data_IF_141850102987
#
_entry.id   IF_141850102987
#
_cell.length_a   1.000
_cell.length_b   1.000
_cell.length_c   1.000
_cell.angle_alpha   90.00
_cell.angle_beta   90.00
_cell.angle_gamma   90.00
#
_symmetry.space_group_name_H-M   'P 1'
#
loop_
_entity.id
_entity.type
_entity.pdbx_description
1 polymer ?
2 polymer ?
3 polymer ?
4 water ?
#
loop_
_entity_poly.entity_id
_entity_poly.type
_entity_poly.pdbx_seq_one_letter_code
_entity_poly.pdbx_strand_id
2 'polydeoxyribonucleotide' '(DA)(DC)(DA)(DT)(DG)(DA)(DC)(DA)(DT)(DG)' ?
3 'polydeoxyribonucleotide' '(DA)(DC)(DA)(DT)(DG)(DT)(DC)(DA)(DT)(DG)(DT)' ?
#
# COMPACT_ATOMS: atom_id res chain seq x y z
N UNK A 2 -0.08 -16.51 10.55
CA UNK A 2 -0.98 -16.03 9.46
C UNK A 2 -1.86 -17.18 9.00
N UNK A 3 -2.64 -16.95 7.95
CA UNK A 3 -3.55 -17.95 7.39
C UNK A 3 -4.69 -18.30 8.33
N UNK A 4 -5.43 -19.35 8.00
CA UNK A 4 -6.59 -19.76 8.77
C UNK A 4 -6.39 -20.41 10.14
N UNK A 5 -7.16 -19.92 11.10
CA UNK A 5 -7.19 -20.44 12.46
C UNK A 5 -8.29 -19.72 13.23
N UNK A 6 -8.88 -20.44 14.17
CA UNK A 6 -9.99 -19.96 14.99
C UNK A 6 -9.65 -18.73 15.84
N UNK A 7 -10.53 -17.73 15.80
CA UNK A 7 -10.31 -16.52 16.57
C UNK A 7 -9.40 -15.52 15.89
N UNK A 8 -8.81 -15.92 14.77
CA UNK A 8 -7.93 -15.02 14.04
C UNK A 8 -8.71 -13.76 13.72
N UNK A 9 -8.10 -12.60 13.95
CA UNK A 9 -8.74 -11.31 13.70
C UNK A 9 -8.87 -11.06 12.19
N UNK A 10 -10.01 -10.51 11.78
CA UNK A 10 -10.24 -10.21 10.38
C UNK A 10 -9.37 -9.04 9.93
N UNK A 11 -9.14 -8.93 8.63
CA UNK A 11 -8.35 -7.83 8.11
C UNK A 11 -9.29 -6.64 7.98
N UNK A 12 -8.72 -5.44 7.93
CA UNK A 12 -9.49 -4.22 7.81
C UNK A 12 -9.22 -3.53 6.49
N UNK A 13 -10.25 -2.89 5.94
CA UNK A 13 -10.13 -2.20 4.67
C UNK A 13 -9.14 -1.04 4.64
N UNK A 14 -8.22 -1.10 3.68
CA UNK A 14 -7.25 -0.04 3.46
C UNK A 14 -7.61 0.33 2.04
N UNK A 15 -7.99 1.59 1.85
CA UNK A 15 -8.41 2.08 0.56
C UNK A 15 -7.75 3.41 0.27
N UNK A 16 -6.93 3.46 -0.77
CA UNK A 16 -6.30 4.72 -1.12
C UNK A 16 -5.96 4.88 -2.60
N UNK A 17 -5.83 6.13 -3.00
CA UNK A 17 -5.51 6.47 -4.38
C UNK A 17 -3.98 6.52 -4.51
N UNK A 18 -3.46 5.92 -5.58
CA UNK A 18 -2.02 5.90 -5.85
C UNK A 18 -1.78 6.22 -7.32
N UNK A 19 -0.54 6.56 -7.67
CA UNK A 19 -0.22 6.84 -9.07
C UNK A 19 -0.35 5.57 -9.87
N UNK A 20 -0.62 5.69 -11.17
CA UNK A 20 -0.77 4.55 -12.08
C UNK A 20 0.51 3.69 -12.07
N UNK A 21 1.66 4.32 -12.25
CA UNK A 21 2.93 3.60 -12.24
C UNK A 21 3.05 2.75 -10.95
N UNK A 22 2.71 3.33 -9.80
CA UNK A 22 2.83 2.60 -8.54
C UNK A 22 1.93 1.38 -8.50
N UNK A 23 0.67 1.54 -8.87
CA UNK A 23 -0.24 0.41 -8.87
C UNK A 23 0.20 -0.68 -9.85
N UNK A 24 0.85 -0.28 -10.94
CA UNK A 24 1.30 -1.26 -11.91
C UNK A 24 2.47 -2.09 -11.37
N UNK A 25 3.38 -1.47 -10.63
CA UNK A 25 4.52 -2.17 -10.05
C UNK A 25 4.02 -3.21 -9.06
N UNK A 26 3.01 -2.81 -8.29
CA UNK A 26 2.42 -3.68 -7.28
C UNK A 26 1.71 -4.88 -7.92
N UNK A 27 1.07 -4.64 -9.07
CA UNK A 27 0.36 -5.69 -9.79
C UNK A 27 1.37 -6.67 -10.41
N UNK A 28 2.44 -6.14 -11.00
CA UNK A 28 3.46 -7.01 -11.60
C UNK A 28 4.03 -7.88 -10.50
N UNK A 29 4.34 -7.26 -9.36
CA UNK A 29 4.89 -7.97 -8.22
C UNK A 29 3.97 -9.08 -7.75
N UNK A 30 2.67 -8.81 -7.80
CA UNK A 30 1.69 -9.78 -7.34
C UNK A 30 1.59 -10.98 -8.27
N UNK A 31 1.75 -10.75 -9.56
CA UNK A 31 1.67 -11.82 -10.53
C UNK A 31 2.88 -12.77 -10.43
N UNK A 32 4.06 -12.21 -10.15
CA UNK A 32 5.29 -12.98 -10.02
C UNK A 32 5.57 -13.61 -8.65
N UNK A 33 5.07 -13.00 -7.57
CA UNK A 33 5.32 -13.53 -6.23
C UNK A 33 4.07 -13.94 -5.44
N UNK A 34 2.90 -13.41 -5.79
CA UNK A 34 1.70 -13.71 -5.01
C UNK A 34 0.49 -14.32 -5.69
N UNK A 35 0.69 -15.01 -6.82
CA UNK A 35 -0.41 -15.63 -7.53
C UNK A 35 -1.47 -14.63 -7.96
N UNK A 36 -1.00 -13.46 -8.38
CA UNK A 36 -1.87 -12.39 -8.84
C UNK A 36 -2.80 -11.83 -7.77
N UNK A 37 -2.54 -12.15 -6.51
CA UNK A 37 -3.35 -11.59 -5.43
C UNK A 37 -2.73 -10.22 -5.15
N UNK A 38 -3.33 -9.15 -5.68
CA UNK A 38 -2.80 -7.80 -5.48
C UNK A 38 -2.79 -7.33 -4.01
N UNK A 39 -3.83 -7.64 -3.27
CA UNK A 39 -3.90 -7.21 -1.88
C UNK A 39 -2.80 -7.90 -1.06
N UNK A 40 -2.47 -9.14 -1.43
CA UNK A 40 -1.41 -9.85 -0.74
C UNK A 40 -0.10 -9.14 -1.05
N UNK A 41 0.06 -8.74 -2.31
CA UNK A 41 1.27 -8.04 -2.75
C UNK A 41 1.39 -6.69 -2.06
N UNK A 42 0.26 -6.04 -1.83
CA UNK A 42 0.25 -4.75 -1.17
C UNK A 42 0.71 -4.85 0.27
N UNK A 43 0.34 -5.92 0.96
CA UNK A 43 0.74 -6.09 2.35
C UNK A 43 2.24 -6.32 2.47
N UNK A 44 2.77 -7.22 1.64
CA UNK A 44 4.21 -7.53 1.64
C UNK A 44 5.02 -6.27 1.40
N UNK A 45 4.61 -5.47 0.41
CA UNK A 45 5.30 -4.24 0.08
C UNK A 45 5.17 -3.23 1.22
N UNK A 46 3.98 -3.13 1.81
CA UNK A 46 3.76 -2.23 2.93
C UNK A 46 4.68 -2.65 4.10
N UNK A 47 4.78 -3.95 4.36
CA UNK A 47 5.64 -4.47 5.42
C UNK A 47 7.10 -4.08 5.15
N UNK A 48 7.52 -4.16 3.90
CA UNK A 48 8.88 -3.80 3.51
C UNK A 48 9.09 -2.30 3.69
N UNK A 49 8.03 -1.53 3.45
CA UNK A 49 8.13 -0.10 3.59
C UNK A 49 8.21 0.27 5.06
N UNK A 50 7.49 -0.48 5.89
CA UNK A 50 7.46 -0.23 7.32
C UNK A 50 8.79 -0.49 8.05
N UNK A 51 9.49 -1.56 7.69
CA UNK A 51 10.76 -1.83 8.35
C UNK A 51 11.84 -0.80 7.98
N UNK A 52 11.61 -0.05 6.91
CA UNK A 52 12.54 0.99 6.48
C UNK A 52 12.28 2.25 7.32
N UNK A 53 11.15 2.29 8.01
CA UNK A 53 10.81 3.43 8.85
C UNK A 53 11.47 3.13 10.19
N UNK A 54 11.29 1.89 10.62
CA UNK A 54 11.85 1.36 11.87
C UNK A 54 10.96 0.22 12.34
N UNK B 1 -7.96 16.86 -20.21
CA UNK B 1 -7.88 18.31 -19.91
C UNK B 1 -6.43 18.77 -19.77
N UNK B 2 -6.26 20.05 -19.45
CA UNK B 2 -4.96 20.69 -19.34
C UNK B 2 -3.83 20.09 -18.49
N UNK B 3 -4.01 19.96 -17.18
CA UNK B 3 -2.94 19.41 -16.34
C UNK B 3 -2.43 18.10 -16.94
N UNK B 4 -3.34 17.34 -17.55
CA UNK B 4 -3.00 16.08 -18.18
C UNK B 4 -1.88 16.25 -19.22
N UNK B 5 -2.02 17.25 -20.09
CA UNK B 5 -1.04 17.53 -21.14
C UNK B 5 0.36 17.81 -20.61
N UNK B 6 0.43 18.32 -19.38
CA UNK B 6 1.72 18.64 -18.78
C UNK B 6 2.27 17.53 -17.90
N UNK B 7 1.64 16.36 -17.98
CA UNK B 7 2.12 15.20 -17.24
C UNK B 7 1.46 14.84 -15.92
N UNK B 8 0.51 15.64 -15.47
CA UNK B 8 -0.17 15.36 -14.21
C UNK B 8 -1.00 14.09 -14.32
N UNK B 9 -0.68 13.09 -13.51
CA UNK B 9 -1.42 11.83 -13.55
C UNK B 9 -2.53 11.67 -12.52
N UNK B 10 -3.71 11.29 -13.01
CA UNK B 10 -4.87 11.06 -12.16
C UNK B 10 -4.63 9.81 -11.31
N UNK B 11 -4.85 9.90 -10.01
CA UNK B 11 -4.62 8.74 -9.15
C UNK B 11 -5.71 7.68 -9.28
N UNK B 12 -5.29 6.43 -9.15
CA UNK B 12 -6.17 5.26 -9.25
C UNK B 12 -6.35 4.53 -7.92
N UNK B 13 -7.52 3.94 -7.75
CA UNK B 13 -7.85 3.25 -6.53
C UNK B 13 -7.13 1.93 -6.26
N UNK B 14 -6.60 1.80 -5.05
CA UNK B 14 -5.93 0.58 -4.61
C UNK B 14 -6.74 0.22 -3.38
N UNK B 15 -7.42 -0.92 -3.42
CA UNK B 15 -8.23 -1.35 -2.30
C UNK B 15 -7.82 -2.73 -1.83
N UNK B 16 -7.33 -2.83 -0.60
CA UNK B 16 -6.92 -4.13 -0.07
C UNK B 16 -7.15 -4.28 1.41
N UNK B 17 -7.24 -5.53 1.85
CA UNK B 17 -7.43 -5.83 3.25
C UNK B 17 -6.06 -5.95 3.90
N UNK B 18 -5.92 -5.39 5.10
CA UNK B 18 -4.66 -5.45 5.83
C UNK B 18 -4.93 -5.89 7.26
N UNK B 19 -3.93 -6.50 7.89
CA UNK B 19 -4.08 -6.94 9.28
C UNK B 19 -4.26 -5.66 10.07
N UNK B 20 -5.16 -5.68 11.07
CA UNK B 20 -5.44 -4.52 11.92
C UNK B 20 -4.19 -3.89 12.54
N UNK B 21 -3.22 -4.74 12.84
CA UNK B 21 -1.96 -4.29 13.42
C UNK B 21 -1.17 -3.44 12.41
N UNK B 22 -1.19 -3.83 11.15
CA UNK B 22 -0.47 -3.08 10.14
C UNK B 22 -1.15 -1.75 9.88
N UNK B 23 -2.47 -1.73 9.91
CA UNK B 23 -3.18 -0.49 9.66
C UNK B 23 -2.88 0.50 10.78
N UNK B 24 -2.89 0.02 12.02
CA UNK B 24 -2.58 0.88 13.16
C UNK B 24 -1.21 1.49 12.95
N UNK B 25 -0.32 0.74 12.30
CA UNK B 25 1.04 1.23 12.07
C UNK B 25 1.11 2.23 10.95
N UNK B 26 0.24 2.06 9.96
CA UNK B 26 0.21 3.00 8.84
C UNK B 26 -0.39 4.29 9.39
N UNK B 27 -1.37 4.14 10.27
CA UNK B 27 -2.03 5.29 10.88
C UNK B 27 -1.07 6.06 11.80
N UNK B 28 -0.28 5.35 12.60
CA UNK B 28 0.66 6.03 13.48
C UNK B 28 1.64 6.83 12.62
N UNK B 29 2.04 6.28 11.47
CA UNK B 29 2.97 6.98 10.57
C UNK B 29 2.29 8.21 9.95
N UNK B 30 1.01 8.07 9.63
CA UNK B 30 0.24 9.16 9.04
C UNK B 30 0.14 10.30 10.06
N UNK B 31 -0.05 9.93 11.32
CA UNK B 31 -0.14 10.92 12.38
C UNK B 31 1.18 11.68 12.54
N UNK B 32 2.29 10.96 12.59
CA UNK B 32 3.61 11.55 12.77
C UNK B 32 4.11 12.33 11.55
N UNK B 33 3.72 11.88 10.35
CA UNK B 33 4.19 12.52 9.13
C UNK B 33 3.21 13.21 8.19
N UNK B 34 1.99 12.70 8.06
CA UNK B 34 1.09 13.30 7.08
C UNK B 34 -0.20 13.92 7.56
N UNK B 35 -0.20 14.48 8.76
CA UNK B 35 -1.41 15.09 9.29
C UNK B 35 -2.59 14.14 9.21
N UNK B 36 -2.33 12.88 9.56
CA UNK B 36 -3.32 11.83 9.59
C UNK B 36 -3.92 11.44 8.24
N UNK B 37 -3.29 11.86 7.14
CA UNK B 37 -3.78 11.49 5.81
C UNK B 37 -3.25 10.08 5.53
N UNK B 38 -4.05 9.08 5.89
CA UNK B 38 -3.67 7.68 5.73
C UNK B 38 -3.28 7.30 4.32
N UNK B 39 -4.03 7.78 3.33
CA UNK B 39 -3.73 7.51 1.92
C UNK B 39 -2.32 7.98 1.56
N UNK B 40 -1.95 9.18 2.00
CA UNK B 40 -0.63 9.73 1.70
C UNK B 40 0.48 8.94 2.40
N UNK B 41 0.21 8.47 3.61
CA UNK B 41 1.18 7.68 4.35
C UNK B 41 1.36 6.35 3.62
N UNK B 42 0.24 5.77 3.17
CA UNK B 42 0.29 4.51 2.44
C UNK B 42 1.12 4.61 1.16
N UNK B 43 1.04 5.74 0.46
CA UNK B 43 1.81 5.95 -0.77
C UNK B 43 3.31 6.00 -0.48
N UNK B 44 3.69 6.80 0.51
CA UNK B 44 5.09 6.96 0.90
C UNK B 44 5.66 5.62 1.36
N UNK B 45 4.88 4.89 2.14
CA UNK B 45 5.29 3.59 2.65
C UNK B 45 5.42 2.60 1.51
N UNK B 46 4.42 2.55 0.65
CA UNK B 46 4.47 1.64 -0.48
C UNK B 46 5.68 1.94 -1.36
N UNK B 47 5.98 3.22 -1.54
CA UNK B 47 7.11 3.62 -2.37
C UNK B 47 8.44 3.14 -1.79
N UNK B 48 8.59 3.22 -0.47
CA UNK B 48 9.81 2.77 0.15
C UNK B 48 9.91 1.26 -0.04
N UNK B 49 8.78 0.58 0.08
CA UNK B 49 8.78 -0.86 -0.08
C UNK B 49 9.14 -1.26 -1.50
N UNK B 50 8.63 -0.50 -2.46
CA UNK B 50 8.90 -0.77 -3.87
C UNK B 50 10.37 -0.50 -4.20
N UNK B 51 10.95 0.49 -3.53
CA UNK B 51 12.35 0.84 -3.74
C UNK B 51 13.27 -0.31 -3.31
N UNK B 52 12.84 -1.09 -2.32
CA UNK B 52 13.63 -2.24 -1.89
C UNK B 52 13.66 -3.13 -3.13
N UNK B 53 12.54 -3.80 -3.37
CA UNK B 53 12.33 -4.68 -4.52
C UNK B 53 13.28 -4.39 -5.68
N UNK B 54 12.87 -3.51 -6.55
CA UNK B 54 13.62 -3.15 -7.75
C UNK B 54 15.08 -2.81 -7.42
#
# INVERSE_FOLDING_TARGET
ENSVFFGKKKKVSLHLLVDPDMKDEIIKYAQEKDFDNVSQAGREILKKGLEQIA
ENSVFFGKKKKVSLHLLVDPDMKDEIIKYAQEKDFDNVSQAGREILKKGLEQIA
#
